data_IF_403932352415
#
_entry.id   IF_403932352415
#
_cell.length_a   1.000
_cell.length_b   1.000
_cell.length_c   1.000
_cell.angle_alpha   90.00
_cell.angle_beta   90.00
_cell.angle_gamma   90.00
#
_symmetry.space_group_name_H-M   'P 1'
#
loop_
_entity.id
_entity.type
_entity.pdbx_description
1 polymer ?
#
# COMPACT_ATOMS: atom_id res chain seq x y z
N UNK A 1 -59.67 -4.69 4.63
CA UNK A 1 -58.51 -3.87 4.70
C UNK A 1 -58.18 -2.15 4.85
N UNK A 2 -57.40 -1.85 5.64
CA UNK A 2 -56.91 -0.04 5.34
C UNK A 2 -55.45 -0.71 4.19
N UNK A 3 -54.85 -0.36 3.58
CA UNK A 3 -54.13 -0.22 2.65
C UNK A 3 -53.07 1.20 3.71
N UNK A 4 -52.13 0.77 3.80
CA UNK A 4 -50.96 1.57 4.30
C UNK A 4 -50.37 2.45 3.08
N UNK A 5 -50.47 3.86 3.66
CA UNK A 5 -50.11 5.14 3.04
C UNK A 5 -48.44 5.05 3.64
N UNK A 6 -47.70 4.60 3.18
CA UNK A 6 -46.29 4.23 3.77
C UNK A 6 -45.61 5.83 3.18
N UNK A 7 -45.43 6.82 3.44
CA UNK A 7 -45.03 7.92 2.95
C UNK A 7 -43.46 8.21 2.35
N UNK A 8 -43.36 7.42 1.33
CA UNK A 8 -42.11 6.92 0.49
C UNK A 8 -41.02 8.34 0.42
N UNK A 9 -42.09 9.43 0.16
CA UNK A 9 -41.18 10.81 -0.05
C UNK A 9 -40.74 11.48 1.07
N UNK A 10 -41.01 10.99 2.47
CA UNK A 10 -39.70 11.48 3.42
C UNK A 10 -38.75 10.66 3.59
N UNK A 11 -38.65 9.22 2.51
CA UNK A 11 -37.46 8.30 3.02
C UNK A 11 -36.22 8.90 2.45
N UNK A 12 -36.76 8.83 1.01
CA UNK A 12 -35.78 9.30 0.24
C UNK A 12 -34.96 10.63 0.43
N UNK A 13 -35.37 11.54 0.88
CA UNK A 13 -34.29 12.59 1.25
C UNK A 13 -33.55 12.34 2.57
N UNK A 14 -34.04 11.69 3.65
CA UNK A 14 -32.95 11.28 4.78
C UNK A 14 -32.34 10.46 4.15
N UNK A 15 -32.50 9.48 3.12
CA UNK A 15 -31.66 8.88 3.32
C UNK A 15 -30.77 9.08 2.43
N UNK A 16 -30.81 10.05 1.10
CA UNK A 16 -29.56 11.03 0.48
C UNK A 16 -29.17 11.52 1.38
N UNK A 17 -29.16 12.57 2.64
CA UNK A 17 -28.49 12.86 3.75
C UNK A 17 -27.42 12.15 4.04
N UNK A 18 -28.05 10.88 3.96
CA UNK A 18 -26.85 9.55 4.99
C UNK A 18 -25.70 9.29 4.36
N UNK A 19 -26.89 8.95 2.42
CA UNK A 19 -25.71 8.74 1.69
C UNK A 19 -24.21 9.84 1.84
N UNK A 20 -24.98 11.22 1.10
CA UNK A 20 -23.65 11.80 1.11
C UNK A 20 -22.43 12.12 2.40
N UNK A 21 -23.45 12.06 4.33
CA UNK A 21 -22.18 12.01 4.98
C UNK A 21 -21.35 10.96 5.13
N UNK A 22 -21.88 9.35 4.84
CA UNK A 22 -20.88 8.69 4.97
C UNK A 22 -19.96 8.52 3.27
N UNK A 23 -20.67 9.44 2.64
CA UNK A 23 -19.77 9.63 1.06
C UNK A 23 -18.56 10.70 1.33
N UNK A 24 -18.50 11.41 1.76
CA UNK A 24 -17.74 12.72 2.71
C UNK A 24 -17.15 12.09 4.23
N UNK A 25 -17.63 11.02 4.90
CA UNK A 25 -16.68 10.62 5.69
C UNK A 25 -15.49 9.12 5.16
N UNK A 26 -15.92 8.98 4.41
CA UNK A 26 -15.50 8.22 3.41
C UNK A 26 -13.92 8.84 2.63
N UNK A 27 -14.55 9.56 1.69
CA UNK A 27 -13.58 10.91 1.42
C UNK A 27 -12.01 11.62 2.27
N UNK A 28 -12.44 11.13 3.40
CA UNK A 28 -11.57 11.55 4.68
C UNK A 28 -10.78 10.46 5.34
N UNK A 29 -11.32 9.16 5.27
CA UNK A 29 -10.84 7.93 5.52
C UNK A 29 -9.41 7.42 4.13
N UNK A 30 -8.52 7.08 5.21
CA UNK A 30 -7.11 6.43 4.45
C UNK A 30 -6.75 4.80 4.71
N UNK A 31 -6.78 3.71 4.09
CA UNK A 31 -6.50 2.68 4.47
C UNK A 31 -4.89 2.42 3.99
N UNK A 32 -4.41 2.04 5.52
CA UNK A 32 -3.08 1.38 5.16
C UNK A 32 -2.66 0.14 4.96
N UNK A 33 -1.64 -0.28 4.32
CA UNK A 33 -1.17 -1.45 4.32
C UNK A 33 0.22 -1.56 3.42
N UNK A 34 0.76 -2.51 4.45
CA UNK A 34 2.50 -2.04 4.42
C UNK A 34 2.81 -4.48 4.38
N UNK A 35 3.43 -4.34 3.71
CA UNK A 35 4.26 -5.95 3.11
C UNK A 35 4.75 -6.50 4.24
N UNK A 36 4.23 -7.70 4.69
CA UNK A 36 5.20 -8.67 5.63
C UNK A 36 6.27 -9.53 4.94
N UNK A 37 5.87 -9.77 4.06
CA UNK A 37 6.41 -10.65 2.65
C UNK A 37 7.86 -11.00 3.18
N UNK A 38 8.48 -12.70 3.16
CA UNK A 38 10.09 -12.85 3.32
C UNK A 38 10.83 -11.32 2.68
N UNK A 39 10.58 -11.20 1.61
CA UNK A 39 11.62 -10.35 0.94
C UNK A 39 11.77 -9.12 0.91
N UNK A 40 10.76 -8.43 2.38
CA UNK A 40 10.26 -7.34 2.95
C UNK A 40 12.06 -7.61 3.99
N UNK A 41 12.30 -8.41 4.40
CA UNK A 41 13.18 -8.65 5.80
C UNK A 41 14.26 -8.57 5.30
N UNK A 42 14.48 -8.36 3.64
CA UNK A 42 16.19 -8.07 3.02
C UNK A 42 16.78 -6.69 3.11
N UNK A 43 18.01 -6.53 3.77
CA UNK A 43 18.95 -5.78 3.39
C UNK A 43 20.35 -5.97 3.33
N UNK A 44 20.77 -5.13 2.37
CA UNK A 44 22.39 -5.40 1.76
C UNK A 44 23.60 -5.31 2.35
N UNK A 45 22.83 -4.47 3.41
CA UNK A 45 23.99 -4.09 4.76
C UNK A 45 23.54 -3.88 6.25
N UNK A 46 24.40 -4.23 6.91
CA UNK A 46 23.99 -4.42 7.95
C UNK A 46 23.74 -2.43 9.08
N UNK A 47 24.43 -1.93 8.06
CA UNK A 47 24.16 -0.35 8.05
C UNK A 47 23.05 0.17 7.84
N UNK A 48 22.19 -0.69 6.75
CA UNK A 48 20.84 -0.20 6.36
C UNK A 48 19.47 -0.80 7.09
N UNK A 49 18.46 -0.39 7.41
CA UNK A 49 17.36 -1.04 7.94
C UNK A 49 16.54 -2.17 7.06
N UNK A 50 16.15 -3.18 7.13
CA UNK A 50 15.26 -3.60 6.36
C UNK A 50 14.31 -3.28 5.70
N UNK A 51 13.72 -3.37 4.35
CA UNK A 51 12.70 -3.13 3.64
C UNK A 51 11.44 -2.74 4.67
N UNK A 52 11.31 -3.62 5.02
CA UNK A 52 9.83 -4.11 6.49
C UNK A 52 9.92 -2.88 7.15
N UNK A 53 11.57 -2.74 8.17
CA UNK A 53 11.44 -1.52 9.24
C UNK A 53 11.17 0.03 8.40
N UNK A 54 11.57 0.14 6.92
CA UNK A 54 11.57 0.95 6.18
C UNK A 54 10.13 1.53 6.10
N UNK A 55 9.48 0.74 5.48
CA UNK A 55 8.31 0.63 4.97
C UNK A 55 6.81 0.71 6.76
N UNK A 56 7.48 0.15 7.46
CA UNK A 56 6.63 0.27 8.64
C UNK A 56 6.86 2.40 9.07
N UNK A 57 8.28 2.54 9.18
CA UNK A 57 8.36 3.86 9.29
C UNK A 57 7.38 4.90 8.86
N UNK A 58 8.04 4.01 7.32
CA UNK A 58 6.84 5.34 6.44
C UNK A 58 5.09 5.26 6.38
N UNK A 59 4.62 3.82 7.11
CA UNK A 59 3.57 3.93 7.60
C UNK A 59 2.89 4.84 8.37
N UNK A 60 3.90 4.16 9.66
CA UNK A 60 2.82 5.01 10.60
C UNK A 60 3.59 6.64 10.44
N UNK A 61 4.59 7.13 10.11
CA UNK A 61 4.59 8.47 9.81
C UNK A 61 4.24 8.86 8.69
N UNK A 62 3.45 8.53 7.96
CA UNK A 62 2.43 8.93 7.44
C UNK A 62 0.80 9.17 8.16
N UNK A 63 0.65 7.97 8.56
CA UNK A 63 -0.64 7.77 9.33
C UNK A 63 -0.63 9.15 10.23
N UNK A 64 0.88 9.47 10.99
CA UNK A 64 1.16 10.61 11.97
C UNK A 64 0.35 11.61 11.29
N UNK A 65 0.72 12.36 10.30
CA UNK A 65 0.64 13.85 8.91
C UNK A 65 -1.03 13.36 8.51
N UNK A 66 -1.46 12.47 8.49
CA UNK A 66 -2.90 12.19 7.98
C UNK A 66 -3.54 12.44 9.03
N UNK A 67 -3.42 12.04 10.47
CA UNK A 67 -4.36 12.11 11.18
C UNK A 67 -4.20 13.78 11.68
N UNK A 68 -2.86 14.59 11.82
CA UNK A 68 -3.06 15.49 12.25
C UNK A 68 -3.65 16.41 10.96
N UNK A 69 -3.62 16.24 9.62
CA UNK A 69 -4.32 16.65 8.81
C UNK A 69 -5.92 16.68 8.70
N UNK A 70 -6.65 15.82 10.30
CA UNK A 70 -8.02 15.54 10.32
C UNK A 70 -8.49 14.30 9.62
N UNK A 71 -7.71 13.49 8.72
CA UNK A 71 -7.87 12.42 8.14
C UNK A 71 -8.08 11.03 9.06
N UNK A 72 -8.69 10.28 8.72
CA UNK A 72 -9.28 9.16 9.57
C UNK A 72 -8.45 8.35 9.11
N UNK A 73 -7.88 6.87 9.37
CA UNK A 73 -7.00 6.09 9.47
C UNK A 73 -7.33 4.41 9.90
N UNK A 74 -7.15 3.56 8.82
CA UNK A 74 -7.21 2.09 9.53
C UNK A 74 -6.07 1.25 8.77
N UNK A 75 -5.72 0.08 9.07
CA UNK A 75 -4.98 -0.70 8.94
C UNK A 75 -6.02 -1.42 7.93
N UNK A 76 -5.55 -1.42 6.32
CA UNK A 76 -6.43 -2.92 5.93
C UNK A 76 -6.20 -4.28 5.90
N UNK A 77 -7.20 -4.83 5.97
CA UNK A 77 -7.27 -6.50 6.15
C UNK A 77 -8.00 -6.95 6.83
N UNK A 78 -7.97 -5.68 8.08
CA UNK A 78 -8.45 -5.77 9.72
C UNK A 78 -9.61 -5.94 9.91
N UNK A 79 -10.76 -4.94 9.22
CA UNK A 79 -12.21 -5.10 9.11
C UNK A 79 -12.21 -3.78 10.13
N UNK A 80 -11.41 -3.46 10.37
CA UNK A 80 -11.26 -2.05 11.14
C UNK A 80 -11.73 -0.76 10.61
N UNK A 81 -12.84 -0.04 11.42
CA UNK A 81 -13.70 0.91 11.25
C UNK A 81 -12.23 2.46 11.21
N UNK A 82 -12.10 3.08 10.05
CA UNK A 82 -10.96 4.20 10.18
C UNK A 82 -11.38 5.27 11.10
N UNK A 83 -10.75 5.81 12.09
CA UNK A 83 -10.53 6.54 12.73
C UNK A 83 -9.38 7.55 13.27
N UNK A 84 -9.75 8.10 14.31
CA UNK A 84 -8.79 9.60 13.99
C UNK A 84 -7.78 9.43 15.72
N UNK A 85 -6.68 10.29 15.84
CA UNK A 85 -5.88 10.21 17.25
C UNK A 85 -4.98 9.14 17.22
N UNK A 86 -4.35 9.51 18.53
CA UNK A 86 -3.61 8.51 19.19
C UNK A 86 -4.01 6.80 19.43
N UNK A 87 -5.19 6.69 19.60
CA UNK A 87 -5.70 5.00 19.45
C UNK A 87 -6.11 4.75 18.23
N UNK A 88 -6.19 5.29 16.74
CA UNK A 88 -5.78 4.82 15.68
C UNK A 88 -4.45 4.68 14.97
N UNK A 89 -3.37 5.38 15.29
CA UNK A 89 -2.15 4.67 15.16
C UNK A 89 -1.55 3.87 16.13
N UNK A 90 -2.06 3.37 17.30
CA UNK A 90 -1.74 2.47 18.14
C UNK A 90 -2.76 1.01 17.36
N UNK A 91 -3.55 1.29 16.90
CA UNK A 91 -3.98 0.14 16.67
C UNK A 91 -3.88 -0.14 15.22
N UNK A 92 -3.27 0.53 14.56
CA UNK A 92 -2.28 0.67 13.55
C UNK A 92 -0.85 0.10 13.67
N UNK A 93 -0.22 0.36 14.64
CA UNK A 93 0.83 -0.15 14.91
C UNK A 93 0.55 -1.70 15.44
N UNK A 94 -0.20 -1.92 16.41
CA UNK A 94 -0.35 -2.86 16.54
C UNK A 94 -0.82 -4.22 15.59
N UNK A 95 -1.35 -3.69 14.33
CA UNK A 95 -1.72 -4.69 12.90
C UNK A 95 -0.23 -5.24 12.47
N UNK A 96 0.62 -3.72 12.14
CA UNK A 96 1.64 -3.95 11.76
C UNK A 96 2.51 -5.15 12.48
N UNK A 97 2.22 -4.90 14.06
CA UNK A 97 3.15 -5.89 14.58
C UNK A 97 2.70 -7.65 14.52
N UNK A 98 1.01 -7.30 14.34
CA UNK A 98 0.78 -8.93 14.15
C UNK A 98 0.64 -9.46 12.61
N UNK A 99 1.15 -8.54 11.79
CA UNK A 99 1.20 -9.27 10.37
C UNK A 99 2.43 -9.94 10.51
N UNK A 100 3.01 -10.27 10.98
CA UNK A 100 4.68 -10.53 11.23
C UNK A 100 4.71 -11.73 11.96
N UNK A 101 3.69 -12.14 12.67
CA UNK A 101 3.25 -13.34 13.49
C UNK A 101 2.92 -13.75 12.79
N UNK A 102 1.60 -13.12 11.79
CA UNK A 102 0.68 -14.05 10.93
C UNK A 102 1.57 -14.80 9.08
N UNK A 103 2.45 -13.68 9.27
CA UNK A 103 3.84 -13.98 8.20
C UNK A 103 3.83 -15.49 8.07
N UNK A 104 4.47 -15.98 9.74
CA UNK A 104 4.78 -17.39 9.95
C UNK A 104 3.98 -18.22 9.62
N UNK A 105 2.46 -17.98 9.23
CA UNK A 105 1.51 -18.89 8.44
C UNK A 105 0.74 -18.31 7.14
N UNK A 106 1.35 -17.61 7.02
CA UNK A 106 0.70 -17.53 5.13
C UNK A 106 1.66 -16.69 4.42
N UNK A 107 2.00 -17.01 3.27
CA UNK A 107 3.15 -16.28 2.58
C UNK A 107 2.47 -15.18 1.43
N UNK A 108 1.65 -14.49 1.45
CA UNK A 108 0.98 -14.15 0.66
C UNK A 108 1.25 -12.12 0.51
N UNK A 109 2.00 -12.13 -0.31
CA UNK A 109 2.64 -10.48 -0.50
C UNK A 109 1.82 -9.55 -1.44
N UNK A 110 0.35 -9.74 -1.20
CA UNK A 110 -0.19 -8.83 -1.75
C UNK A 110 -1.01 -8.26 -1.25
N UNK A 111 -2.14 -7.51 -1.05
CA UNK A 111 -2.87 -6.70 -0.10
C UNK A 111 -4.26 -7.30 0.05
N UNK A 112 -4.54 -7.62 1.19
CA UNK A 112 -6.08 -8.35 1.70
C UNK A 112 -7.13 -7.81 0.87
N UNK A 113 -7.48 -8.53 0.85
CA UNK A 113 -9.25 -8.03 0.05
C UNK A 113 -10.00 -7.28 1.20
N UNK A 114 -10.34 -6.36 1.50
CA UNK A 114 -10.92 -5.51 2.99
C UNK A 114 -12.08 -4.56 1.76
N UNK A 115 -13.70 -4.90 2.13
CA UNK A 115 -14.56 -3.57 1.24
C UNK A 115 -13.79 -2.38 1.93
N UNK A 116 -13.60 -1.56 1.10
CA UNK A 116 -13.53 0.24 1.13
C UNK A 116 -14.25 0.52 0.88
N UNK A 117 -14.85 1.45 1.19
CA UNK A 117 -15.76 2.33 0.52
C UNK A 117 -15.65 3.09 -0.38
N UNK A 118 -16.30 3.63 -1.59
CA UNK A 118 -16.29 4.21 -2.57
C UNK A 118 -15.42 5.78 -2.18
N UNK A 119 -14.36 6.24 -2.71
CA UNK A 119 -13.95 7.75 -2.26
C UNK A 119 -13.28 7.53 -1.47
N UNK A 120 -13.01 6.14 -0.16
CA UNK A 120 -11.75 6.34 0.34
C UNK A 120 -10.65 5.73 -0.39
N UNK A 121 -9.80 6.05 0.11
CA UNK A 121 -8.29 5.98 -0.11
C UNK A 121 -7.60 4.71 0.26
N UNK A 122 -6.85 4.48 -0.05
CA UNK A 122 -5.60 2.94 0.11
C UNK A 122 -4.17 3.51 -0.41
N UNK A 123 -3.17 3.15 0.75
CA UNK A 123 -2.08 3.25 0.49
C UNK A 123 -1.44 1.85 0.68
N UNK A 124 -0.95 1.25 -0.29
CA UNK A 124 0.09 -0.14 -0.50
C UNK A 124 1.61 0.23 -0.87
N UNK A 125 2.32 -0.33 0.58
CA UNK A 125 3.84 -0.24 0.61
C UNK A 125 4.14 -1.80 0.33
N UNK A 126 4.96 -2.05 -0.73
CA UNK A 126 5.26 -3.51 -0.73
C UNK A 126 7.24 -3.00 -1.53
N UNK A 127 7.61 -4.20 -2.08
CA UNK A 127 8.85 -4.48 -3.13
C UNK A 127 8.11 -4.72 -4.15
N UNK A 128 6.97 -4.74 -4.10
CA UNK A 128 5.91 -5.46 -5.73
C UNK A 128 6.50 -6.19 -6.03
N UNK A 129 7.25 -7.69 -5.83
CA UNK A 129 7.85 -8.43 -7.04
C UNK A 129 7.17 -9.34 -7.12
N UNK A 130 5.80 -9.36 -7.36
CA UNK A 130 4.94 -10.44 -7.70
C UNK A 130 4.31 -10.29 -9.29
N UNK A 131 4.20 -11.27 -9.65
CA UNK A 131 3.63 -10.94 -11.42
C UNK A 131 2.45 -9.60 -11.79
N UNK A 132 2.78 -9.15 -12.43
CA UNK A 132 2.41 -7.75 -12.59
C UNK A 132 0.44 -7.94 -12.88
N UNK A 133 0.34 -9.04 -13.38
CA UNK A 133 -1.08 -9.27 -14.02
C UNK A 133 -2.12 -9.84 -12.39
N UNK A 134 -0.92 -10.07 -11.67
CA UNK A 134 -1.89 -10.26 -9.53
C UNK A 134 -1.62 -9.05 -8.91
N UNK A 135 -0.94 -8.02 -9.48
CA UNK A 135 -0.67 -6.99 -8.93
C UNK A 135 -1.83 -5.75 -9.37
N UNK A 136 -2.04 -6.18 -10.79
CA UNK A 136 -3.38 -5.41 -11.42
C UNK A 136 -4.92 -5.95 -10.99
N UNK A 137 -4.85 -7.50 -10.32
CA UNK A 137 -5.96 -7.72 -9.79
C UNK A 137 -6.39 -7.75 -8.59
N UNK A 138 -5.09 -7.14 -7.82
CA UNK A 138 -5.17 -6.82 -6.41
C UNK A 138 -5.63 -5.05 -6.28
N UNK A 139 -5.00 -4.09 -6.93
CA UNK A 139 -5.65 -2.99 -7.16
C UNK A 139 -6.94 -2.55 -8.04
N UNK A 140 -7.07 -3.32 -9.03
CA UNK A 140 -8.57 -4.01 -9.55
C UNK A 140 -9.61 -3.39 -8.28
N UNK A 141 -9.45 -4.54 -7.70
CA UNK A 141 -10.59 -4.80 -6.41
C UNK A 141 -11.13 -3.59 -5.68
N UNK A 142 -9.86 -2.59 -5.76
CA UNK A 142 -9.92 -1.11 -5.13
C UNK A 142 -10.73 0.14 -5.87
N UNK A 143 -9.92 -0.19 -6.62
CA UNK A 143 -10.11 0.98 -7.88
C UNK A 143 -11.38 0.74 -8.71
N UNK A 144 -11.61 -0.85 -9.52
CA UNK A 144 -13.32 -0.87 -9.62
C UNK A 144 -14.02 -0.50 -8.77
N UNK A 145 -14.39 0.04 -7.50
CA UNK A 145 -15.44 0.80 -6.93
C UNK A 145 -15.44 2.19 -6.58
N UNK A 146 -14.26 2.98 -7.55
CA UNK A 146 -13.94 4.09 -7.37
C UNK A 146 -13.02 4.78 -5.93
N UNK A 147 -11.84 3.43 -5.65
CA UNK A 147 -11.18 3.80 -4.28
C UNK A 147 -9.95 4.51 -5.18
N UNK A 148 -9.57 5.37 -4.76
CA UNK A 148 -8.80 6.56 -4.74
C UNK A 148 -6.92 5.64 -4.22
N UNK A 149 -5.74 5.72 -4.65
CA UNK A 149 -4.53 4.94 -3.99
C UNK A 149 -3.53 5.51 -4.45
N UNK A 150 -2.55 4.79 -3.23
CA UNK A 150 -1.22 4.93 -4.11
C UNK A 150 -0.13 3.77 -3.78
N UNK A 151 0.44 3.43 -4.59
CA UNK A 151 1.35 2.33 -4.63
C UNK A 151 2.94 3.08 -4.34
N UNK A 152 3.44 2.14 -3.72
CA UNK A 152 5.05 2.95 -2.57
C UNK A 152 5.81 1.66 -2.93
N UNK A 153 6.38 1.81 -3.98
CA UNK A 153 7.58 0.12 -3.92
C UNK A 153 8.68 0.59 -3.18
N UNK A 154 9.11 -0.11 -1.67
CA UNK A 154 10.48 -0.14 -1.42
C UNK A 154 11.09 -1.19 -1.98
N UNK A 155 12.34 -0.35 -2.11
CA UNK A 155 13.72 -1.02 -2.58
C UNK A 155 14.89 -1.07 -2.38
N UNK A 156 15.79 -2.45 -1.62
CA UNK A 156 17.23 -1.96 -0.98
C UNK A 156 18.61 -1.39 -1.74
N UNK A 157 19.17 -0.80 -1.89
CA UNK A 157 20.44 -0.31 -3.19
C UNK A 157 20.89 -1.26 -3.81
N UNK A 158 20.99 -2.60 -3.45
CA UNK A 158 21.35 -3.82 -4.04
C UNK A 158 20.48 -4.34 -4.59
N UNK A 159 19.46 -4.10 -4.52
CA UNK A 159 18.46 -4.76 -5.31
C UNK A 159 18.49 -3.99 -7.07
N UNK A 160 18.50 -2.84 -6.69
CA UNK A 160 18.64 -1.68 -7.87
C UNK A 160 20.58 -1.95 -8.42
N UNK A 161 21.11 -1.87 -8.45
CA UNK A 161 22.77 -1.57 -8.40
C UNK A 161 23.58 -3.48 -8.72
N UNK A 162 22.97 -4.17 -7.60
CA UNK A 162 23.03 -5.45 -7.78
C UNK A 162 25.01 -5.73 -8.04
N UNK A 163 25.76 -5.13 -6.92
CA UNK A 163 26.75 -5.27 -6.87
C UNK A 163 27.74 -6.38 -6.74
N UNK A 164 26.95 -7.38 -6.67
CA UNK A 164 27.31 -8.72 -6.51
C UNK A 164 28.44 -9.35 -7.47
N UNK A 165 30.19 -9.91 -7.18
CA UNK A 165 30.25 -9.99 -8.04
C UNK A 165 30.80 -11.64 -7.55
N UNK A 166 30.99 -12.58 -8.71
CA UNK A 166 31.03 -14.40 -8.32
C UNK A 166 30.16 -15.09 -8.12
N UNK A 167 30.55 -16.30 -7.49
CA UNK A 167 29.78 -17.00 -6.94
C UNK A 167 28.96 -16.97 -5.48
N UNK A 168 27.86 -16.23 -5.64
CA UNK A 168 27.04 -15.27 -4.89
C UNK A 168 25.83 -16.05 -4.62
N UNK A 169 25.60 -17.27 -2.94
CA UNK A 169 24.53 -17.68 -2.97
C UNK A 169 23.58 -17.11 -2.79
N UNK A 170 22.39 -16.64 -3.79
CA UNK A 170 21.05 -16.11 -3.97
C UNK A 170 20.13 -17.52 -2.90
N UNK A 171 20.16 -17.07 -1.50
CA UNK A 171 19.06 -17.68 -1.13
C UNK A 171 17.89 -17.05 -1.16
N UNK A 172 17.00 -17.44 -2.34
CA UNK A 172 15.36 -17.56 -2.60
C UNK A 172 14.84 -17.65 -1.35
N UNK A 173 14.13 -15.84 -0.97
CA UNK A 173 13.33 -15.68 0.21
C UNK A 173 11.92 -16.36 0.31
N UNK A 174 11.72 -16.74 -1.03
CA UNK A 174 10.36 -17.68 -0.70
C UNK A 174 10.32 -19.14 -1.86
N UNK A 175 10.43 -20.54 -0.91
CA UNK A 175 10.65 -21.66 -1.59
C UNK A 175 11.25 -21.73 -2.63
N UNK A 176 11.84 -21.29 -3.37
CA UNK A 176 12.47 -21.00 -4.44
C UNK A 176 14.00 -22.41 -4.11
N UNK A 177 14.24 -23.63 -4.19
CA UNK A 177 15.30 -23.74 -3.10
C UNK A 177 16.84 -23.46 -3.99
N UNK A 178 17.58 -23.32 -3.14
CA UNK A 178 18.96 -22.55 -2.60
C UNK A 178 19.69 -23.25 -4.55
N UNK A 179 19.46 -22.13 -5.49
CA UNK A 179 19.38 -22.04 -6.48
C UNK A 179 21.14 -21.09 -6.40
N UNK A 180 22.45 -22.16 -6.68
CA UNK A 180 24.35 -21.68 -7.20
C UNK A 180 23.35 -21.22 -8.29
N UNK A 181 23.41 -19.46 -8.44
CA UNK A 181 23.51 -19.12 -9.59
C UNK A 181 25.24 -18.84 -9.87
N UNK A 182 25.25 -19.85 -11.31
CA UNK A 182 26.92 -19.95 -11.52
C UNK A 182 27.64 -19.02 -11.93
N UNK A 183 27.20 -17.26 -12.20
CA UNK A 183 27.58 -16.33 -12.10
C UNK A 183 27.19 -15.58 -12.70
N UNK A 184 27.05 -14.52 -11.65
CA UNK A 184 25.64 -12.64 -11.20
C UNK A 184 26.13 -12.17 -12.58
N UNK A 185 26.95 -11.82 -12.94
CA UNK A 185 27.49 -11.11 -13.91
C UNK A 185 26.60 -11.15 -15.07
N UNK A 186 26.56 -12.42 -15.63
CA UNK A 186 25.87 -12.71 -16.79
C UNK A 186 24.42 -12.40 -16.58
N UNK A 187 23.89 -12.63 -15.40
CA UNK A 187 22.64 -12.73 -14.92
C UNK A 187 21.60 -10.63 -14.67
N UNK A 188 22.77 -9.84 -14.33
CA UNK A 188 22.63 -8.45 -13.78
C UNK A 188 21.88 -7.74 -14.67
N UNK A 189 22.41 -8.02 -16.35
CA UNK A 189 21.62 -6.92 -17.33
C UNK A 189 20.49 -7.73 -17.58
N UNK A 190 19.79 -8.84 -17.56
CA UNK A 190 18.45 -9.42 -17.30
C UNK A 190 17.87 -9.03 -15.98
N UNK A 191 18.21 -8.84 -14.82
CA UNK A 191 17.57 -8.85 -14.14
C UNK A 191 17.21 -7.07 -13.68
N UNK A 192 18.22 -6.08 -14.42
CA UNK A 192 17.82 -5.31 -14.04
C UNK A 192 17.01 -4.53 -15.26
N UNK A 193 16.70 -5.30 -16.38
CA UNK A 193 15.64 -5.08 -17.19
C UNK A 193 14.21 -5.34 -16.93
N UNK A 194 14.29 -6.75 -16.09
CA UNK A 194 12.99 -7.07 -15.41
C UNK A 194 12.86 -6.55 -14.30
N UNK A 195 13.64 -5.72 -13.43
CA UNK A 195 12.88 -4.63 -12.69
C UNK A 195 12.23 -3.44 -13.47
N UNK A 196 13.23 -2.95 -13.74
CA UNK A 196 12.85 -1.59 -14.72
C UNK A 196 11.68 -1.91 -15.46
N UNK A 197 11.71 -3.40 -16.26
CA UNK A 197 9.91 -3.63 -16.30
C UNK A 197 8.99 -3.74 -15.24
N UNK A 198 8.98 -4.25 -14.28
CA UNK A 198 8.13 -4.53 -13.30
C UNK A 198 8.11 -3.26 -12.94
N UNK A 199 9.35 -2.00 -12.54
CA UNK A 199 8.69 -0.48 -12.33
C UNK A 199 8.02 -0.18 -13.22
N UNK A 200 8.13 -0.66 -14.73
CA UNK A 200 7.39 0.26 -15.83
C UNK A 200 5.48 -0.05 -15.75
N UNK A 201 5.48 -1.15 -15.42
CA UNK A 201 4.32 -1.67 -15.23
C UNK A 201 3.57 -1.43 -14.19
N UNK A 202 4.24 -1.11 -12.24
CA UNK A 202 3.53 -0.91 -11.68
C UNK A 202 2.98 0.64 -12.20
N UNK A 203 3.95 1.49 -12.26
CA UNK A 203 3.20 3.14 -12.85
C UNK A 203 2.26 2.96 -13.60
N UNK A 204 2.13 1.98 -14.38
CA UNK A 204 1.04 1.49 -15.66
C UNK A 204 0.11 1.28 -15.43
N UNK A 205 0.23 0.48 -13.64
CA UNK A 205 -1.10 -0.05 -12.95
C UNK A 205 -1.84 0.81 -12.41
N UNK A 206 -0.77 1.75 -11.50
CA UNK A 206 -1.10 3.11 -11.02
C UNK A 206 -1.60 4.12 -11.92
N UNK A 207 -1.30 4.11 -13.06
CA UNK A 207 -2.04 5.23 -13.95
C UNK A 207 -3.24 5.31 -14.14
N UNK A 208 -3.49 3.58 -15.01
CA UNK A 208 -4.62 2.87 -14.91
C UNK A 208 -5.90 3.07 -14.20
N UNK A 209 -5.86 3.23 -13.11
CA UNK A 209 -6.32 3.24 -11.66
C UNK A 209 -6.43 4.55 -11.07
N UNK A 210 -6.12 5.74 -11.61
CA UNK A 210 -5.83 6.88 -11.04
C UNK A 210 -5.40 7.28 -10.14
N UNK A 211 -4.42 6.02 -9.66
CA UNK A 211 -3.59 5.71 -8.41
C UNK A 211 -2.30 6.86 -8.43
N UNK A 212 -2.02 7.80 -7.23
CA UNK A 212 -0.22 7.65 -7.26
C UNK A 212 0.73 6.64 -7.21
N UNK A 213 2.03 6.47 -7.80
CA UNK A 213 2.97 5.73 -7.96
C UNK A 213 4.21 6.52 -7.54
N UNK A 214 5.47 5.85 -6.62
CA UNK A 214 6.55 5.96 -5.94
C UNK A 214 7.51 5.03 -6.07
N UNK A 215 8.67 5.24 -5.38
CA UNK A 215 9.91 4.27 -5.57
C UNK A 215 10.75 5.24 -4.98
N UNK A 216 10.73 4.24 -3.48
CA UNK A 216 11.51 5.09 -2.61
C UNK A 216 13.04 3.38 -2.04
N UNK A 217 14.14 3.97 -1.94
CA UNK A 217 15.18 3.13 -1.52
C UNK A 217 15.44 3.35 -0.15
N UNK A 218 16.08 2.04 0.35
CA UNK A 218 16.07 2.28 1.77
C UNK A 218 17.51 3.06 2.59
N UNK A 219 18.14 3.07 1.51
CA UNK A 219 19.30 3.94 1.59
C UNK A 219 19.29 5.73 1.63
N UNK A 220 18.31 5.94 1.04
CA UNK A 220 17.83 7.64 1.18
C UNK A 220 16.72 7.60 2.52
N UNK A 221 17.02 9.34 2.68
CA UNK A 221 15.84 9.85 4.16
C UNK A 221 14.71 9.78 3.95
N UNK A 222 13.63 8.91 4.21
CA UNK A 222 12.15 8.85 4.29
C UNK A 222 11.52 9.64 3.81
N UNK A 223 12.19 11.02 4.54
CA UNK A 223 11.72 12.50 5.01
C UNK A 223 10.86 12.93 3.27
N UNK A 224 11.75 12.90 2.09
CA UNK A 224 11.38 13.45 1.04
C UNK A 224 9.96 12.57 0.52
N UNK A 225 10.32 10.84 0.55
CA UNK A 225 9.13 10.11 0.06
C UNK A 225 8.07 10.55 0.75
N UNK A 226 8.11 10.68 2.23
CA UNK A 226 6.83 10.96 2.91
C UNK A 226 6.51 12.36 2.82
N UNK A 227 6.86 13.22 2.31
CA UNK A 227 6.12 14.75 2.30
C UNK A 227 5.73 14.07 0.69
N UNK A 228 6.08 13.68 -0.56
CA UNK A 228 5.52 13.59 -1.64
C UNK A 228 4.13 12.45 -1.68
N UNK A 229 4.23 11.42 -0.33
CA UNK A 229 3.19 10.74 -0.70
C UNK A 229 1.93 11.63 0.20
N UNK A 230 2.22 12.53 1.07
CA UNK A 230 1.42 12.94 1.92
C UNK A 230 0.70 14.26 1.12
N UNK A 231 1.89 15.35 0.07
CA UNK A 231 0.80 15.60 -0.77
C UNK A 231 -0.06 15.01 -2.05
N UNK A 232 0.29 13.71 -2.13
CA UNK A 232 -0.29 13.43 -3.36
C UNK A 232 -1.72 12.61 -3.12
N UNK A 233 -1.60 12.68 -1.65
CA UNK A 233 -2.92 12.05 -0.84
C UNK A 233 -3.72 13.35 -0.76
N UNK A 234 -3.55 14.37 -0.55
CA UNK A 234 -3.78 15.48 0.23
C UNK A 234 -4.57 16.75 -1.35
N UNK A 235 -3.81 16.46 -2.42
CA UNK A 235 -4.16 17.26 -3.61
C UNK A 235 -5.35 15.95 -4.55
N UNK A 236 -5.83 15.02 -4.22
CA UNK A 236 -6.62 14.41 -4.63
C UNK A 236 -7.94 14.78 -3.96
N UNK A 237 -7.88 15.54 -2.56
CA UNK A 237 -9.26 16.03 -1.53
C UNK A 237 -9.44 17.33 -2.08
N UNK A 238 -8.70 18.65 -2.88
CA UNK A 238 -8.71 19.58 -3.16
C UNK A 238 -9.52 19.80 -4.33
N UNK A 239 -9.92 18.78 -5.32
CA UNK A 239 -10.35 19.02 -6.35
C UNK A 239 -12.10 18.71 -6.25
N UNK A 240 -12.36 17.79 -5.52
CA UNK A 240 -13.59 17.36 -4.61
C UNK A 240 -14.70 18.18 -4.44
N UNK A 241 -13.83 19.28 -3.62
CA UNK A 241 -14.66 20.66 -2.56
C UNK A 241 -15.21 21.69 -3.09
N UNK A 242 -15.08 21.97 -4.31
CA UNK A 242 -15.21 23.02 -5.28
C UNK A 242 -16.13 23.16 -5.95
N UNK A 243 -17.62 22.29 -5.79
CA UNK A 243 -18.90 22.49 -6.84
C UNK A 243 -20.01 23.29 -5.17
#
# INVERSE_FOLDING_TARGET
DPIQHIDWRRSARSDSVYLRETEWEAAQSVWLWSDASPSMNYSSSKKLPTKMEHADLLTLALASLLIRGGEHIAPLGRGTIPSTGRMALNILAAALEDREIERKEHAGSLPPFEQVPKHGRVVLISDFLEPLEEINRAVGVFSDRGVDGYILQILDPAEQSLPFGGRTRFEGTENEGNALIGRVEGVRDDYKTELAAQRQGLEAIARTAGWGFGVHTTDQPPEATLLRLYVALTATTEWTGSH
#
